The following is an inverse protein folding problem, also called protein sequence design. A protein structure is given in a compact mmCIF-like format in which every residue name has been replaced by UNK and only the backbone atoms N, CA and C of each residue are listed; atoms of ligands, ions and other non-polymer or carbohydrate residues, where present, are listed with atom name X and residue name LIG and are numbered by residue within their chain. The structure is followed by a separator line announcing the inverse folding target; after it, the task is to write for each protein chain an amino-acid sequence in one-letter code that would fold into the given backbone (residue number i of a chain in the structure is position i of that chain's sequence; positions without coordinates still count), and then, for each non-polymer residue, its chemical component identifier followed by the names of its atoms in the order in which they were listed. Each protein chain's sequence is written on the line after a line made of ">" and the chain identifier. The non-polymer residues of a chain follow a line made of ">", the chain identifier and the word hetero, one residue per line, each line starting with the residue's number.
data_IF_978281107921
#
_entry.id   IF_978281107921
#
_cell.length_a   1.000
_cell.length_b   1.000
_cell.length_c   1.000
_cell.angle_alpha   90.00
_cell.angle_beta   90.00
_cell.angle_gamma   90.00
#
_symmetry.space_group_name_H-M   'P 1'
#
loop_
_entity.id
_entity.type
_entity.pdbx_description
1 polymer ?
#
# COMPACT_ATOMS: atom_id res chain seq x y z
N UNK A 1 43.66 -28.63 -23.12
CA UNK A 1 42.04 -28.94 -22.97
C UNK A 1 41.56 -28.86 -21.66
N UNK A 2 41.74 -27.41 -21.55
CA UNK A 2 41.12 -26.72 -19.49
C UNK A 2 40.20 -25.97 -20.30
N UNK A 3 40.11 -25.35 -21.86
CA UNK A 3 38.83 -24.10 -22.16
C UNK A 3 37.48 -23.96 -22.22
N UNK A 4 36.96 -25.35 -21.85
CA UNK A 4 35.19 -25.24 -21.88
C UNK A 4 35.16 -24.99 -20.97
N UNK A 5 35.45 -24.67 -19.84
CA UNK A 5 34.06 -25.08 -18.55
C UNK A 5 33.94 -23.45 -18.04
N UNK A 6 34.08 -22.23 -19.12
CA UNK A 6 34.08 -20.77 -18.64
C UNK A 6 32.44 -20.38 -18.85
N UNK A 7 32.45 -20.75 -19.73
CA UNK A 7 31.22 -20.18 -20.71
C UNK A 7 29.85 -20.33 -20.61
N UNK A 8 29.04 -21.31 -19.48
CA UNK A 8 27.54 -21.43 -19.48
C UNK A 8 26.99 -20.48 -17.82
N UNK A 9 27.78 -19.68 -17.06
CA UNK A 9 27.54 -19.10 -15.99
C UNK A 9 26.79 -17.85 -15.85
N UNK A 10 26.23 -17.45 -17.49
CA UNK A 10 25.78 -16.12 -17.90
C UNK A 10 24.38 -16.70 -17.65
N UNK A 11 23.46 -17.10 -16.84
CA UNK A 11 22.48 -16.82 -16.49
C UNK A 11 21.63 -15.31 -16.29
N UNK A 12 21.78 -14.61 -17.91
CA UNK A 12 20.73 -13.59 -17.90
C UNK A 12 20.48 -12.74 -16.47
N UNK A 13 21.19 -11.62 -16.31
CA UNK A 13 20.76 -11.16 -15.04
C UNK A 13 19.32 -10.17 -15.37
N UNK A 14 18.05 -10.72 -14.92
CA UNK A 14 16.33 -10.18 -15.81
C UNK A 14 16.43 -8.51 -14.84
N UNK A 15 16.57 -7.92 -16.30
CA UNK A 15 16.24 -6.72 -15.12
C UNK A 15 14.96 -6.34 -14.61
N UNK A 16 14.98 -6.07 -13.54
CA UNK A 16 13.91 -6.04 -12.37
C UNK A 16 13.45 -4.47 -13.20
N UNK A 17 12.43 -4.47 -13.90
CA UNK A 17 11.46 -3.34 -13.79
C UNK A 17 11.03 -2.56 -12.53
N UNK A 18 11.84 -1.52 -12.54
CA UNK A 18 11.16 -0.39 -11.39
C UNK A 18 10.17 -0.06 -11.38
N UNK A 19 8.88 -0.86 -10.86
CA UNK A 19 7.44 -0.64 -10.57
C UNK A 19 6.99 1.00 -9.97
N UNK A 20 6.91 1.38 -11.11
CA UNK A 20 6.62 2.95 -10.70
C UNK A 20 5.19 3.08 -9.53
N UNK A 21 5.46 3.71 -8.49
CA UNK A 21 4.76 3.75 -7.66
C UNK A 21 3.44 4.72 -7.85
N UNK A 22 2.23 4.24 -7.85
CA UNK A 22 1.21 5.30 -8.29
C UNK A 22 0.75 6.45 -7.75
N UNK A 23 1.22 7.45 -7.73
CA UNK A 23 0.72 8.39 -7.36
C UNK A 23 -0.53 8.42 -6.46
N UNK A 24 -0.92 8.22 -5.32
CA UNK A 24 -2.38 8.61 -4.10
C UNK A 24 -2.71 9.62 -4.55
N UNK A 25 -4.05 9.77 -4.83
CA UNK A 25 -4.81 10.42 -5.01
C UNK A 25 -6.02 11.01 -3.60
N UNK A 26 -4.85 11.70 -2.70
CA UNK A 26 -5.59 12.09 -1.71
C UNK A 26 -6.49 12.49 -1.59
N UNK A 27 -6.62 13.73 -1.85
CA UNK A 27 -7.72 14.42 -2.14
C UNK A 27 -8.87 14.05 -2.13
N UNK A 28 -9.48 12.81 -3.03
CA UNK A 28 -10.58 12.20 -3.38
C UNK A 28 -11.19 11.71 -1.36
N UNK A 29 -10.44 11.45 -0.82
CA UNK A 29 -11.14 11.35 0.43
C UNK A 29 -11.62 12.33 1.48
N UNK A 30 -11.79 13.70 0.61
CA UNK A 30 -12.37 14.98 1.00
C UNK A 30 -13.71 15.43 0.61
N UNK A 31 -14.83 15.26 1.03
CA UNK A 31 -15.87 15.85 0.53
C UNK A 31 -16.58 17.41 1.14
N UNK A 32 -16.83 17.99 0.58
CA UNK A 32 -17.77 19.21 0.91
C UNK A 32 -19.06 19.47 0.64
N UNK A 33 -19.73 19.17 1.82
CA UNK A 33 -21.09 19.51 1.72
C UNK A 33 -21.41 20.54 3.05
N UNK A 34 -22.32 21.04 2.24
CA UNK A 34 -23.48 22.64 3.43
C UNK A 34 -22.22 23.36 3.62
N UNK A 35 -20.71 23.79 3.00
CA UNK A 35 -20.00 24.44 4.14
C UNK A 35 -18.92 23.69 4.54
N UNK A 36 -19.54 22.43 5.04
CA UNK A 36 -18.14 22.09 5.78
C UNK A 36 -17.56 20.80 5.25
N UNK A 37 -16.70 20.27 4.91
CA UNK A 37 -15.35 19.43 4.84
C UNK A 37 -16.27 17.79 5.57
N UNK A 38 -16.58 17.13 4.65
CA UNK A 38 -16.82 15.59 5.85
C UNK A 38 -15.53 15.15 5.08
N UNK A 39 -14.83 14.27 5.69
CA UNK A 39 -13.76 13.37 5.29
C UNK A 39 -14.65 11.77 5.48
N UNK A 40 -14.40 10.77 4.47
CA UNK A 40 -14.72 9.66 4.08
C UNK A 40 -14.26 8.83 4.32
N UNK A 41 -12.74 8.87 4.79
CA UNK A 41 -12.30 7.46 5.98
C UNK A 41 -11.74 7.86 6.92
N UNK A 42 -11.64 6.96 7.90
CA UNK A 42 -11.61 7.07 9.32
C UNK A 42 -9.83 6.66 9.29
N UNK A 43 -9.79 7.97 10.57
CA UNK A 43 -8.28 8.24 11.36
C UNK A 43 -7.56 7.30 11.87
N UNK A 44 -6.38 6.88 11.96
CA UNK A 44 -6.10 6.08 13.20
C UNK A 44 -6.04 6.69 14.26
N UNK A 45 -6.49 6.30 15.49
CA UNK A 45 -6.43 6.76 16.87
C UNK A 45 -5.03 7.08 17.48
N UNK A 46 -3.74 6.16 16.89
CA UNK A 46 -2.56 6.33 17.67
C UNK A 46 -1.66 7.00 16.79
N UNK A 47 -2.24 7.27 15.35
CA UNK A 47 -1.39 8.99 14.20
C UNK A 47 -2.30 10.35 14.40
N UNK A 48 -3.43 9.76 15.10
CA UNK A 48 -4.10 11.63 15.03
C UNK A 48 -5.02 11.85 13.94
N UNK A 49 -5.32 12.75 13.71
CA UNK A 49 -6.31 13.66 12.63
C UNK A 49 -4.85 13.92 11.84
N UNK A 50 -4.93 13.18 10.23
CA UNK A 50 -4.12 13.38 9.28
C UNK A 50 -3.68 11.93 8.55
N UNK A 51 -3.55 10.77 9.54
CA UNK A 51 -3.58 9.10 8.61
C UNK A 51 -4.74 8.64 9.03
N UNK A 52 -5.09 8.96 7.21
CA UNK A 52 -5.91 7.80 7.03
C UNK A 52 -5.44 6.29 6.94
N UNK A 53 -6.61 5.34 7.00
CA UNK A 53 -6.53 3.93 7.18
C UNK A 53 -6.93 3.81 6.15
N UNK A 54 -5.83 2.78 5.20
CA UNK A 54 -6.27 2.12 3.95
C UNK A 54 -7.08 0.91 4.31
N UNK A 55 -8.38 0.94 3.87
CA UNK A 55 -9.20 -0.25 3.89
C UNK A 55 -9.42 -0.79 2.89
N UNK A 56 -8.93 -1.87 2.80
CA UNK A 56 -8.93 -3.29 2.22
C UNK A 56 -9.83 -4.02 2.11
N UNK A 57 -10.46 -4.70 1.45
CA UNK A 57 -11.74 -5.65 2.14
C UNK A 57 -11.54 -7.07 2.92
N UNK A 58 -10.34 -7.02 3.14
CA UNK A 58 -10.19 -7.97 4.96
C UNK A 58 -9.59 -7.30 5.93
N UNK A 59 -8.63 -6.14 5.19
CA UNK A 59 -7.76 -5.50 6.86
C UNK A 59 -7.87 -3.95 6.54
N UNK A 60 -7.56 -3.27 7.87
CA UNK A 60 -7.62 -2.09 7.81
C UNK A 60 -6.31 -1.61 8.19
N UNK A 61 -5.23 -0.70 7.15
CA UNK A 61 -3.76 -1.15 7.56
C UNK A 61 -3.78 0.78 8.03
N UNK A 62 -3.30 1.41 9.08
CA UNK A 62 -2.42 2.52 9.11
C UNK A 62 -1.19 2.12 8.51
N UNK A 63 -1.08 2.89 7.15
CA UNK A 63 0.19 3.15 6.70
C UNK A 63 2.02 4.04 7.34
N UNK A 64 1.41 4.79 8.62
CA UNK A 64 2.51 5.30 9.16
C UNK A 64 2.97 5.02 10.59
N UNK A 65 1.73 3.96 11.12
CA UNK A 65 2.10 3.01 12.66
C UNK A 65 2.13 1.92 12.26
N UNK A 66 2.11 1.28 11.50
CA UNK A 66 1.66 -0.37 11.03
C UNK A 66 0.78 -0.91 11.96
N UNK A 67 -0.28 -0.15 12.45
CA UNK A 67 -1.50 -0.81 13.35
C UNK A 67 -2.66 -1.19 12.11
N UNK A 68 -2.98 -2.54 12.01
CA UNK A 68 -4.13 -3.28 11.14
C UNK A 68 -4.79 -3.82 12.01
N UNK A 69 -5.54 -3.79 11.38
CA UNK A 69 -7.15 -4.47 11.74
C UNK A 69 -7.77 -4.97 10.83
N UNK A 70 -7.78 -6.51 11.30
CA UNK A 70 -8.50 -7.86 9.89
C UNK A 70 -9.42 -7.58 10.77
N UNK A 71 -10.68 -7.28 9.90
CA UNK A 71 -12.04 -7.13 9.90
C UNK A 71 -12.36 -8.73 9.59
N UNK A 72 -12.61 -9.33 10.38
CA UNK A 72 -13.41 -10.85 10.31
C UNK A 72 -14.42 -10.53 10.06
N UNK A 73 -15.00 -11.00 8.81
CA UNK A 73 -16.10 -11.40 8.01
C UNK A 73 -16.68 -12.02 9.11
N UNK A 74 -17.16 -12.42 9.96
CA UNK A 74 -17.65 -14.06 10.87
C UNK A 74 -18.76 -14.18 9.47
N UNK A 75 -18.49 -15.38 9.31
CA UNK A 75 -18.67 -16.40 8.29
C UNK A 75 -19.92 -17.57 9.13
N UNK A 76 -20.79 -16.83 9.08
CA UNK A 76 -22.25 -17.18 9.42
C UNK A 76 -22.60 -18.54 7.82
#
# INVERSE_FOLDING_TARGET
>A
MPEEVAEERERKKKQKSKSKHKKVQTWKFYKVEGGKVVRLRDFCPRCGAGTFLARDGNRTWCGRCGWAEIKRVERS
#
